data_IF_911420325088
#
_entry.id   IF_911420325088
#
_cell.length_a   1.000
_cell.length_b   1.000
_cell.length_c   1.000
_cell.angle_alpha   90.00
_cell.angle_beta   90.00
_cell.angle_gamma   90.00
#
_symmetry.space_group_name_H-M   'P 1'
#
loop_
_entity.id
_entity.type
_entity.pdbx_description
1 polymer ?
#
# COMPACT_ATOMS: atom_id res chain seq x y z
N UNK A 1 8.89 -20.38 -6.85
CA UNK A 1 8.39 -21.76 -7.92
C UNK A 1 6.68 -21.63 -6.79
N UNK A 2 5.81 -21.10 -7.67
CA UNK A 2 4.35 -20.49 -7.62
C UNK A 2 3.49 -22.57 -8.63
N UNK A 3 2.38 -22.88 -8.16
CA UNK A 3 1.76 -24.31 -8.80
C UNK A 3 0.74 -23.75 -8.89
N UNK A 4 -0.09 -24.35 -9.91
CA UNK A 4 -1.61 -23.79 -10.33
C UNK A 4 -2.35 -25.10 -10.89
N UNK A 5 -3.42 -25.13 -9.78
CA UNK A 5 -4.39 -26.41 -10.28
C UNK A 5 -5.85 -25.47 -11.02
N UNK A 6 -5.85 -26.20 -12.63
CA UNK A 6 -6.46 -25.13 -13.55
C UNK A 6 -8.39 -25.95 -13.14
N UNK A 7 -8.22 -26.86 -12.80
CA UNK A 7 -9.18 -28.19 -12.40
C UNK A 7 -10.17 -27.29 -11.15
N UNK A 8 -9.23 -27.08 -10.18
CA UNK A 8 -10.25 -26.16 -9.37
C UNK A 8 -10.23 -25.01 -8.98
N UNK A 9 -9.07 -24.18 -10.00
CA UNK A 9 -8.80 -22.67 -9.82
C UNK A 9 -8.12 -22.34 -8.47
N UNK A 10 -7.09 -23.17 -8.11
CA UNK A 10 -6.34 -23.13 -6.83
C UNK A 10 -4.78 -23.25 -7.16
N UNK A 11 -4.15 -22.50 -6.19
CA UNK A 11 -2.48 -21.88 -6.56
C UNK A 11 -2.05 -21.63 -5.12
N UNK A 12 -0.23 -21.66 -5.09
CA UNK A 12 0.17 -21.18 -4.09
C UNK A 12 1.62 -21.56 -4.50
N UNK A 13 2.17 -21.51 -3.36
CA UNK A 13 4.38 -21.65 -3.04
C UNK A 13 4.18 -23.51 -3.11
N UNK A 14 5.49 -23.55 -3.29
CA UNK A 14 5.74 -25.35 -2.95
C UNK A 14 5.72 -25.84 -1.61
N UNK A 15 5.66 -24.60 -0.67
CA UNK A 15 5.32 -25.02 0.65
C UNK A 15 3.48 -25.26 0.58
N UNK A 16 3.04 -24.87 -0.10
CA UNK A 16 1.31 -25.05 0.15
C UNK A 16 0.69 -26.22 -0.64
N UNK A 17 1.88 -26.49 -1.65
CA UNK A 17 1.77 -28.06 -2.61
C UNK A 17 1.98 -29.20 -1.68
N UNK A 18 3.05 -28.92 -1.17
CA UNK A 18 3.41 -29.78 0.17
C UNK A 18 2.48 -30.04 1.21
N UNK A 19 2.06 -29.49 1.51
CA UNK A 19 0.95 -29.36 2.54
C UNK A 19 -0.61 -29.67 2.46
N UNK A 20 -0.66 -29.66 0.84
CA UNK A 20 -1.77 -30.02 0.41
C UNK A 20 -1.73 -31.96 0.17
N UNK A 21 -0.51 -32.22 -1.12
CA UNK A 21 -0.23 -33.79 -1.19
C UNK A 21 0.02 -34.07 0.07
N UNK A 22 0.17 -33.68 0.93
CA UNK A 22 0.94 -35.11 2.22
C UNK A 22 0.02 -34.41 3.13
N UNK A 23 -0.79 -34.09 3.12
CA UNK A 23 -2.42 -33.74 3.94
C UNK A 23 -1.12 -33.14 5.61
N UNK A 24 -0.20 -32.77 5.40
CA UNK A 24 0.53 -32.35 6.74
C UNK A 24 0.44 -31.24 6.88
N UNK A 25 1.54 -30.69 8.64
CA UNK A 25 0.94 -29.25 8.80
C UNK A 25 2.19 -28.23 7.93
N UNK A 26 1.64 -26.62 7.98
CA UNK A 26 2.75 -26.15 7.43
C UNK A 26 4.55 -26.27 8.14
N UNK A 27 4.62 -26.41 9.36
CA UNK A 27 5.95 -26.31 9.61
C UNK A 27 6.65 -27.86 9.52
N UNK A 28 5.71 -28.74 9.17
CA UNK A 28 6.25 -30.21 8.91
C UNK A 28 6.55 -29.94 6.98
N UNK A 29 5.68 -29.24 6.37
CA UNK A 29 6.14 -28.89 5.35
C UNK A 29 7.36 -28.33 4.87
N UNK A 30 7.58 -27.27 5.65
CA UNK A 30 9.16 -26.66 5.81
C UNK A 30 9.82 -27.80 6.22
N UNK A 31 9.73 -28.49 6.97
CA UNK A 31 10.82 -29.26 7.64
C UNK A 31 11.56 -30.35 6.77
N UNK A 32 10.31 -30.79 5.54
CA UNK A 32 10.78 -32.01 4.50
C UNK A 32 11.46 -31.18 3.32
N UNK A 33 10.90 -30.12 3.33
CA UNK A 33 11.20 -29.38 1.93
C UNK A 33 12.68 -28.79 1.94
N UNK A 34 12.84 -28.61 3.41
CA UNK A 34 14.66 -28.18 3.75
C UNK A 34 15.41 -29.34 3.59
N UNK A 35 15.02 -31.30 4.36
CA UNK A 35 15.70 -31.99 4.15
C UNK A 35 16.04 -32.22 2.72
N UNK A 36 15.23 -32.27 2.14
CA UNK A 36 15.45 -32.61 0.73
C UNK A 36 16.21 -31.48 -0.61
N UNK A 37 16.77 -30.02 0.65
CA UNK A 37 17.51 -28.86 -0.05
C UNK A 37 19.03 -29.57 0.33
N UNK A 38 19.07 -30.39 1.11
CA UNK A 38 20.75 -30.59 1.62
C UNK A 38 21.35 -31.81 1.69
N UNK A 39 20.98 -32.79 -0.35
CA UNK A 39 21.40 -33.86 -0.53
C UNK A 39 22.48 -33.94 -1.65
N UNK A 40 23.08 -32.12 -1.15
CA UNK A 40 24.59 -32.37 -2.16
C UNK A 40 25.80 -32.21 -0.84
N UNK A 41 25.29 -32.90 0.15
CA UNK A 41 27.16 -32.64 1.05
C UNK A 41 26.86 -33.79 1.95
N UNK A 42 27.43 -34.59 2.12
CA UNK A 42 27.61 -35.72 2.88
C UNK A 42 28.45 -34.89 4.44
N UNK A 43 27.22 -35.25 5.22
CA UNK A 43 28.33 -35.12 6.36
C UNK A 43 27.39 -35.78 7.84
N UNK A 44 27.07 -37.13 8.42
CA UNK A 44 26.87 -37.71 9.59
C UNK A 44 27.12 -37.17 10.53
N UNK A 45 26.38 -37.41 11.76
CA UNK A 45 26.63 -37.89 13.01
C UNK A 45 25.10 -37.50 13.71
N UNK A 46 24.41 -38.71 14.28
CA UNK A 46 23.55 -39.04 14.81
C UNK A 46 24.08 -37.88 16.76
N UNK A 47 23.34 -37.56 16.90
CA UNK A 47 23.19 -37.00 18.72
C UNK A 47 21.69 -37.06 19.10
N UNK A 48 21.54 -37.66 20.03
CA UNK A 48 20.23 -37.91 20.33
C UNK A 48 19.56 -36.99 20.88
N UNK A 49 18.34 -37.30 20.96
CA UNK A 49 16.97 -35.98 21.07
C UNK A 49 17.03 -36.34 22.96
N UNK A 50 17.22 -35.83 23.90
CA UNK A 50 17.02 -35.75 24.80
C UNK A 50 16.24 -34.22 25.06
N UNK A 51 15.16 -34.57 25.82
CA UNK A 51 13.99 -33.31 26.26
C UNK A 51 14.92 -32.28 26.99
N UNK A 52 14.80 -30.76 26.06
CA UNK A 52 14.85 -29.91 26.56
C UNK A 52 14.25 -28.70 26.00
N UNK A 53 12.94 -28.06 26.50
CA UNK A 53 12.19 -26.14 26.39
C UNK A 53 12.73 -25.88 24.71
N UNK A 54 12.00 -26.61 23.98
CA UNK A 54 11.67 -25.81 22.65
C UNK A 54 11.29 -24.30 22.80
N UNK A 55 11.66 -23.20 23.57
CA UNK A 55 12.13 -21.75 22.96
C UNK A 55 11.98 -21.80 21.44
N UNK A 56 11.03 -21.52 20.49
CA UNK A 56 10.95 -21.26 19.56
C UNK A 56 12.02 -20.25 19.15
N UNK A 57 13.17 -20.56 18.29
CA UNK A 57 14.33 -20.13 17.68
C UNK A 57 13.65 -19.21 16.85
N UNK A 58 13.28 -17.90 17.26
CA UNK A 58 12.91 -16.65 16.62
C UNK A 58 14.52 -16.74 15.70
N UNK A 59 13.99 -16.99 13.98
CA UNK A 59 15.03 -16.75 12.96
C UNK A 59 15.34 -15.23 13.79
N UNK A 60 16.74 -15.44 13.82
CA UNK A 60 17.38 -13.97 13.92
C UNK A 60 16.97 -13.23 13.50
N UNK A 61 16.41 -11.97 14.40
CA UNK A 61 15.78 -10.61 13.56
C UNK A 61 17.09 -10.24 13.07
N UNK A 62 17.35 -9.98 11.77
CA UNK A 62 18.20 -9.42 11.35
C UNK A 62 18.47 -7.82 11.84
N UNK A 63 19.16 -7.37 12.79
CA UNK A 63 18.91 -6.32 13.30
C UNK A 63 19.52 -5.18 12.21
N UNK A 64 18.18 -4.43 11.62
CA UNK A 64 18.89 -3.16 10.65
C UNK A 64 19.27 -2.28 11.14
N UNK A 65 20.82 -2.18 11.01
CA UNK A 65 20.97 -0.91 11.45
C UNK A 65 21.06 0.50 11.43
N UNK A 66 20.40 1.23 11.59
CA UNK A 66 20.14 2.29 11.24
C UNK A 66 21.25 3.51 10.85
N UNK A 67 21.55 3.45 10.08
CA UNK A 67 23.08 4.58 8.78
C UNK A 67 22.58 6.07 9.44
N UNK A 68 21.51 6.53 8.89
CA UNK A 68 21.07 8.34 8.54
C UNK A 68 19.27 8.32 8.40
N UNK A 69 19.23 9.32 8.63
CA UNK A 69 17.60 9.93 8.63
C UNK A 69 18.00 11.10 7.65
N UNK A 70 17.48 11.24 6.46
CA UNK A 70 17.46 12.14 5.43
C UNK A 70 15.91 12.82 5.13
N UNK A 71 15.54 13.98 5.18
CA UNK A 71 14.35 14.76 4.51
C UNK A 71 14.20 14.74 3.38
N UNK A 72 15.32 14.62 2.32
CA UNK A 72 15.19 14.10 0.96
C UNK A 72 15.36 12.86 0.46
N UNK A 73 13.87 12.32 0.14
CA UNK A 73 13.78 10.89 -0.75
C UNK A 73 15.03 11.31 -2.14
N UNK A 74 15.09 9.84 -2.21
CA UNK A 74 15.79 9.77 -3.65
C UNK A 74 15.20 10.03 -4.44
N UNK A 75 15.07 10.01 -6.29
CA UNK A 75 13.85 10.33 -7.14
C UNK A 75 13.42 8.72 -7.62
N UNK A 76 14.00 7.79 -7.07
CA UNK A 76 13.42 6.40 -7.45
C UNK A 76 12.06 6.28 -6.48
N UNK A 77 12.07 6.65 -4.85
CA UNK A 77 11.17 6.54 -4.01
C UNK A 77 10.47 7.46 -4.17
N UNK A 78 10.67 8.44 -4.88
CA UNK A 78 9.60 9.65 -4.86
C UNK A 78 8.34 8.96 -6.46
N UNK A 79 9.39 8.51 -7.28
CA UNK A 79 8.84 7.77 -8.48
C UNK A 79 7.62 6.66 -8.27
N UNK A 80 8.26 5.90 -7.00
CA UNK A 80 7.25 5.03 -6.57
C UNK A 80 6.31 5.40 -5.91
N UNK A 81 6.19 6.16 -5.21
CA UNK A 81 4.95 6.91 -4.26
C UNK A 81 3.93 7.71 -5.45
N UNK A 82 4.78 8.89 -5.93
CA UNK A 82 3.87 9.35 -7.35
C UNK A 82 3.05 8.86 -8.47
N UNK A 83 3.95 7.69 -8.78
CA UNK A 83 3.59 7.15 -10.66
C UNK A 83 3.11 5.48 -9.97
N UNK A 84 3.82 4.76 -8.94
CA UNK A 84 3.17 3.69 -8.48
C UNK A 84 1.91 3.76 -7.48
N UNK A 85 1.59 4.43 -6.51
CA UNK A 85 1.41 4.57 -4.90
C UNK A 85 0.56 5.86 -5.51
N UNK A 86 0.34 6.68 -6.43
CA UNK A 86 -0.62 7.33 -7.03
C UNK A 86 -0.70 8.93 -5.77
N UNK A 87 0.30 8.87 -5.04
CA UNK A 87 0.14 9.41 -3.29
C UNK A 87 0.72 10.74 -3.98
N UNK A 88 0.30 12.02 -3.57
CA UNK A 88 0.41 13.13 -3.67
C UNK A 88 1.75 13.85 -2.82
N UNK A 89 2.74 14.28 -3.56
CA UNK A 89 4.13 14.30 -2.73
C UNK A 89 3.96 15.21 -2.00
N UNK A 90 3.64 16.49 -2.08
CA UNK A 90 3.90 17.33 -1.10
C UNK A 90 3.22 17.40 -0.04
N UNK A 91 1.81 16.99 -0.16
CA UNK A 91 0.77 16.33 1.21
C UNK A 91 1.84 15.51 1.80
N UNK A 92 2.57 14.35 1.00
CA UNK A 92 2.84 13.11 1.99
C UNK A 92 4.24 13.99 2.87
N UNK A 93 5.07 14.90 1.65
CA UNK A 93 6.50 15.32 2.62
C UNK A 93 6.72 15.30 4.11
N UNK A 94 5.24 16.06 4.54
CA UNK A 94 6.01 16.20 6.10
C UNK A 94 6.14 15.50 6.92
N UNK A 95 5.94 14.17 6.23
CA UNK A 95 5.43 12.83 7.07
C UNK A 95 6.19 11.38 6.96
N UNK A 96 7.47 12.01 6.00
CA UNK A 96 8.58 11.13 5.07
C UNK A 96 9.64 11.75 5.58
N UNK A 97 10.55 10.38 5.33
CA UNK A 97 11.87 10.51 5.92
C UNK A 97 12.16 9.45 4.38
N UNK A 98 13.62 10.04 3.91
CA UNK A 98 14.58 8.43 3.80
C UNK A 98 15.51 8.41 4.97
N UNK A 99 15.54 6.56 5.15
CA UNK A 99 16.15 6.19 5.94
C UNK A 99 16.94 5.23 5.36
N UNK A 100 18.05 5.24 5.84
CA UNK A 100 19.67 4.35 4.99
C UNK A 100 19.77 3.66 6.24
N UNK A 101 19.85 2.57 6.25
CA UNK A 101 20.04 0.96 7.32
C UNK A 101 21.25 -0.07 6.50
N UNK A 102 21.44 -0.50 7.13
CA UNK A 102 22.85 -1.47 7.04
C UNK A 102 22.03 -2.60 7.21
N UNK A 103 21.80 -3.95 6.58
CA UNK A 103 21.84 -5.42 6.90
C UNK A 103 22.86 -6.33 6.24
N UNK A 104 24.07 -6.97 6.81
CA UNK A 104 24.27 -7.92 6.12
C UNK A 104 26.30 -7.24 5.88
N UNK A 105 26.16 -5.63 6.48
CA UNK A 105 27.14 -5.17 5.57
C UNK A 105 26.81 -4.97 4.33
N UNK A 106 25.54 -4.97 4.16
CA UNK A 106 25.20 -4.17 2.94
C UNK A 106 24.13 -2.80 2.87
N UNK A 107 24.15 -1.31 2.36
CA UNK A 107 23.17 -0.17 2.43
C UNK A 107 21.88 -0.22 1.69
N UNK A 108 21.17 0.15 2.51
CA UNK A 108 19.95 0.32 1.47
C UNK A 108 19.44 1.95 2.23
N UNK A 109 18.56 2.33 1.15
CA UNK A 109 17.45 3.45 1.30
C UNK A 109 16.46 2.89 1.33
N UNK A 110 15.10 3.64 2.48
CA UNK A 110 14.10 2.89 2.07
C UNK A 110 12.97 4.33 2.70
N UNK A 111 11.62 4.46 2.16
CA UNK A 111 10.58 5.55 2.69
C UNK A 111 10.43 5.22 3.95
N UNK A 112 10.54 6.00 5.27
CA UNK A 112 10.51 5.84 6.02
C UNK A 112 9.11 6.79 7.13
N UNK A 113 8.34 6.17 7.89
CA UNK A 113 7.15 6.62 8.17
C UNK A 113 7.11 6.41 10.19
N UNK A 114 7.82 7.55 10.94
CA UNK A 114 8.10 7.14 12.10
C UNK A 114 6.75 7.09 12.73
N UNK A 115 7.07 6.56 14.21
CA UNK A 115 6.14 6.33 15.14
C UNK A 115 6.40 6.89 15.90
N UNK A 116 5.45 6.57 17.22
CA UNK A 116 5.67 7.49 18.29
C UNK A 116 6.95 7.02 19.54
N UNK A 117 7.58 6.05 19.35
CA UNK A 117 8.65 5.45 19.96
C UNK A 117 9.50 5.48 19.19
N UNK A 118 10.11 6.48 17.80
CA UNK A 118 11.40 6.94 17.15
C UNK A 118 11.59 5.98 16.64
N UNK A 119 10.70 4.17 16.36
CA UNK A 119 10.63 3.30 15.17
C UNK A 119 10.57 4.27 13.99
N UNK A 120 10.81 3.46 12.77
CA UNK A 120 10.21 3.63 11.64
C UNK A 120 9.86 2.75 10.82
N UNK A 121 8.57 2.54 10.30
CA UNK A 121 7.67 1.88 9.05
C UNK A 121 8.65 2.07 7.62
N UNK A 122 8.96 0.92 7.13
CA UNK A 122 9.78 1.42 6.00
C UNK A 122 9.29 0.45 4.63
N UNK A 123 9.24 1.59 3.66
CA UNK A 123 8.99 1.05 2.16
C UNK A 123 10.02 1.07 1.22
N UNK A 124 10.06 0.47 0.44
CA UNK A 124 11.16 0.72 -0.95
C UNK A 124 10.15 0.47 -1.72
N UNK A 125 10.60 0.96 -3.46
CA UNK A 125 10.39 0.55 -4.72
C UNK A 125 9.44 -0.40 -5.01
N UNK A 126 9.46 -1.67 -3.97
CA UNK A 126 8.96 -3.18 -4.59
C UNK A 126 8.04 -3.61 -3.85
N UNK A 127 8.39 -4.59 -2.98
CA UNK A 127 7.64 -5.34 -2.19
C UNK A 127 8.07 -5.06 -0.84
N UNK A 128 9.07 -4.77 -0.72
CA UNK A 128 9.60 -4.79 0.56
C UNK A 128 8.98 -4.28 1.89
N UNK A 129 8.75 -4.80 2.68
CA UNK A 129 7.84 -3.94 4.16
C UNK A 129 8.93 -4.51 5.21
N UNK A 130 9.55 -3.34 6.24
CA UNK A 130 10.13 -3.24 7.13
C UNK A 130 9.91 -2.76 8.03
N UNK A 131 10.05 -2.68 9.31
CA UNK A 131 10.70 -1.89 10.31
C UNK A 131 12.25 -1.46 11.22
N UNK A 132 12.32 -0.16 11.16
CA UNK A 132 12.99 -0.18 12.31
C UNK A 132 12.78 0.01 14.07
N UNK A 133 12.99 -0.28 14.75
CA UNK A 133 12.40 -0.66 15.88
C UNK A 133 12.25 0.15 16.57
N UNK A 134 11.83 1.00 17.89
CA UNK A 134 10.64 -0.17 18.45
C UNK A 134 9.51 0.21 17.23
N UNK A 135 8.30 -1.04 17.26
CA UNK A 135 7.35 -0.36 16.38
C UNK A 135 5.91 -0.18 17.20
N UNK A 136 5.48 0.55 17.16
CA UNK A 136 4.02 1.53 17.84
C UNK A 136 3.39 2.12 16.57
N UNK A 137 2.52 2.85 17.01
CA UNK A 137 1.56 3.42 16.31
C UNK A 137 1.75 5.12 16.30
N UNK A 138 1.21 5.57 15.31
CA UNK A 138 1.60 6.87 14.36
C UNK A 138 0.22 7.92 14.89
N UNK A 139 0.25 8.77 15.76
CA UNK A 139 -0.85 9.19 16.20
C UNK A 139 -0.27 10.72 15.33
N UNK A 140 -1.38 11.52 14.12
CA UNK A 140 -1.14 12.09 13.88
C UNK A 140 -1.99 13.11 13.81
N UNK A 141 -1.98 14.41 13.70
CA UNK A 141 -3.20 15.45 13.80
C UNK A 141 -3.93 15.62 15.17
N UNK A 142 -3.28 15.40 16.79
CA UNK A 142 -3.64 15.17 17.73
C UNK A 142 -4.24 16.70 18.33
N UNK A 143 -3.89 17.49 17.61
CA UNK A 143 -4.66 18.98 18.20
C UNK A 143 -6.31 19.36 17.47
N UNK A 144 -6.42 18.11 16.95
CA UNK A 144 -7.91 17.92 16.15
C UNK A 144 -8.41 17.27 16.92
N UNK A 145 -8.46 16.49 18.07
CA UNK A 145 -9.02 15.60 19.12
C UNK A 145 -10.28 16.42 20.39
N UNK A 146 -10.00 17.95 20.26
CA UNK A 146 -10.31 18.63 21.22
C UNK A 146 -11.71 18.71 21.37
N UNK A 147 -12.45 18.48 20.40
CA UNK A 147 -14.07 18.26 20.33
C UNK A 147 -14.62 17.08 19.88
N UNK A 148 -13.99 15.89 20.41
CA UNK A 148 -14.41 14.41 20.15
C UNK A 148 -16.07 14.49 19.26
N UNK A 149 -16.65 15.97 18.57
CA UNK A 149 -17.88 15.81 17.39
C UNK A 149 -17.08 15.14 15.95
N UNK A 150 -15.85 14.99 16.60
CA UNK A 150 -15.35 14.23 14.64
C UNK A 150 -14.51 12.85 14.84
N UNK A 151 -15.00 12.14 14.42
CA UNK A 151 -14.38 10.54 14.33
C UNK A 151 -12.61 10.68 13.83
N UNK A 152 -12.06 10.27 14.96
CA UNK A 152 -10.55 9.78 14.53
C UNK A 152 -10.37 8.69 13.75
N UNK A 153 -9.70 8.93 12.33
CA UNK A 153 -9.97 8.19 11.76
C UNK A 153 -8.21 7.01 12.02
N UNK A 154 -8.68 5.58 11.17
CA UNK A 154 -7.72 4.56 11.89
C UNK A 154 -7.22 4.07 10.66
N UNK A 155 -5.88 3.53 10.46
CA UNK A 155 -5.71 3.48 9.15
C UNK A 155 -4.51 1.75 10.03
N UNK A 156 -4.65 0.88 8.97
CA UNK A 156 -3.88 -0.15 9.31
C UNK A 156 -2.47 0.14 8.78
N UNK A 157 -1.62 0.81 7.45
CA UNK A 157 -0.93 1.27 7.49
C UNK A 157 -0.31 2.70 6.86
N UNK A 158 0.59 3.17 6.97
CA UNK A 158 1.06 4.33 6.26
C UNK A 158 1.02 4.89 5.23
N UNK A 159 1.06 3.61 3.39
CA UNK A 159 0.29 3.93 2.54
C UNK A 159 -1.21 4.46 2.60
N UNK A 160 -2.10 3.72 3.25
CA UNK A 160 -3.37 4.25 2.90
C UNK A 160 -3.64 5.50 3.64
N UNK A 161 -3.24 6.02 5.23
CA UNK A 161 -2.66 7.45 5.24
C UNK A 161 -2.81 8.30 4.29
N UNK A 162 -1.31 7.92 3.51
CA UNK A 162 -0.89 9.34 2.71
C UNK A 162 -1.91 8.64 1.34
N UNK A 163 -2.50 7.48 0.85
CA UNK A 163 -3.47 7.71 0.07
C UNK A 163 -4.86 8.41 0.40
N UNK A 164 -5.20 8.02 1.77
CA UNK A 164 -6.20 9.18 2.44
C UNK A 164 -5.99 10.63 2.37
N UNK A 165 -5.12 11.18 2.69
CA UNK A 165 -4.35 12.68 2.48
C UNK A 165 -4.72 13.01 1.03
N UNK A 166 -4.39 12.33 0.08
CA UNK A 166 -3.90 12.28 -1.73
C UNK A 166 -5.38 12.80 -1.93
N UNK A 167 -6.36 11.75 -1.59
CA UNK A 167 -8.01 11.73 -1.91
C UNK A 167 -8.53 13.00 -1.20
N UNK A 168 -7.86 13.88 -0.40
CA UNK A 168 -8.82 14.91 0.56
C UNK A 168 -7.95 16.20 -0.02
N UNK A 169 -8.86 17.18 0.06
CA UNK A 169 -7.97 19.01 -0.02
C UNK A 169 -7.25 19.47 1.20
N UNK A 170 -8.26 18.99 2.27
CA UNK A 170 -8.00 19.23 3.81
C UNK A 170 -8.22 18.12 4.36
N UNK A 171 -7.37 17.88 5.69
CA UNK A 171 -7.75 16.78 6.61
C UNK A 171 -8.29 17.47 7.94
N UNK A 172 -8.87 17.11 8.40
CA UNK A 172 -10.15 18.14 9.55
C UNK A 172 -9.77 16.82 11.15
N UNK A 173 -9.73 15.87 10.62
CA UNK A 173 -9.88 14.94 11.77
C UNK A 173 -8.51 14.32 11.84
N UNK A 174 -8.37 14.01 13.49
CA UNK A 174 -7.44 13.26 13.85
C UNK A 174 -7.20 11.63 13.42
N UNK A 175 -6.04 11.92 13.34
CA UNK A 175 -5.55 10.49 12.31
C UNK A 175 -4.56 9.43 13.30
N UNK A 176 -4.66 8.04 13.25
CA UNK A 176 -3.74 6.81 13.86
C UNK A 176 -3.26 6.52 12.96
N UNK A 177 -2.21 5.82 12.68
CA UNK A 177 -1.85 4.66 11.94
C UNK A 177 -1.21 3.69 12.60
N UNK A 178 -1.62 2.71 12.62
CA UNK A 178 -1.70 1.64 13.69
C UNK A 178 -0.14 0.95 12.95
N UNK A 179 0.40 0.99 11.90
CA UNK A 179 1.47 0.41 11.37
C UNK A 179 1.40 -1.07 11.16
N UNK A 180 0.66 -2.13 11.85
CA UNK A 180 0.43 -3.03 12.35
C UNK A 180 -0.83 -3.41 13.17
N UNK A 181 -1.74 -4.68 12.65
CA UNK A 181 -2.76 -4.35 13.39
C UNK A 181 -2.24 -5.13 14.32
N UNK A 182 -1.21 -5.95 14.64
CA UNK A 182 -0.82 -6.12 15.78
C UNK A 182 -0.82 -4.91 16.73
N UNK A 183 -0.64 -3.74 16.95
CA UNK A 183 -0.90 -2.70 17.57
C UNK A 183 -2.01 -2.16 17.74
N UNK A 184 -2.92 -2.91 17.69
CA UNK A 184 -4.45 -2.43 17.89
C UNK A 184 -4.94 -1.82 19.31
N UNK A 185 -4.10 -3.13 20.13
CA UNK A 185 -4.14 -2.97 21.54
C UNK A 185 -3.73 -1.82 22.06
N UNK A 186 -2.54 -1.68 21.45
CA UNK A 186 -1.68 -0.24 21.75
C UNK A 186 -2.57 1.34 21.58
N UNK A 187 -3.32 1.23 20.21
CA UNK A 187 -4.86 2.53 19.67
C UNK A 187 -5.05 2.35 20.75
N UNK A 188 -6.11 1.12 21.06
CA UNK A 188 -7.06 1.33 22.33
C UNK A 188 -6.93 1.95 23.62
N UNK A 189 -5.11 1.46 23.44
CA UNK A 189 -5.15 1.99 25.41
C UNK A 189 -4.53 3.82 24.76
N UNK A 190 -4.15 4.21 23.81
CA UNK A 190 -3.49 5.64 23.68
C UNK A 190 -5.20 6.34 23.20
N UNK A 191 -5.99 6.08 22.92
CA UNK A 191 -7.43 6.33 22.70
C UNK A 191 -8.27 6.19 23.61
N UNK A 192 -8.36 5.19 24.54
CA UNK A 192 -9.02 5.91 25.38
C UNK A 192 -8.02 6.76 26.65
N UNK A 193 -7.24 6.85 26.80
CA UNK A 193 -5.97 7.93 27.12
C UNK A 193 -6.57 9.07 26.87
N UNK A 194 -6.75 9.36 25.66
CA UNK A 194 -7.11 10.69 24.64
C UNK A 194 -8.72 10.98 24.87
N UNK A 195 -9.20 10.24 25.65
CA UNK A 195 -10.87 10.40 25.61
C UNK A 195 -11.33 10.23 24.12
N UNK A 196 -10.68 9.56 23.41
CA UNK A 196 -11.57 9.21 22.00
C UNK A 196 -12.53 8.17 22.12
N UNK A 197 -13.82 8.34 21.67
CA UNK A 197 -15.27 7.14 21.95
C UNK A 197 -15.53 7.14 20.25
N UNK A 198 -15.07 7.68 19.14
CA UNK A 198 -15.61 7.81 17.85
C UNK A 198 -14.53 7.82 16.65
N UNK A 199 -14.99 6.25 16.19
CA UNK A 199 -13.57 6.40 15.09
C UNK A 199 -14.40 6.13 13.92
N UNK A 200 -13.37 6.16 12.64
CA UNK A 200 -13.60 5.81 11.59
C UNK A 200 -12.46 4.88 11.28
N UNK A 201 -12.27 3.03 10.71
CA UNK A 201 -11.72 2.61 10.26
C UNK A 201 -11.74 2.44 8.88
N UNK A 202 -9.95 2.54 8.61
CA UNK A 202 -9.80 2.50 7.33
C UNK A 202 -8.58 0.90 7.36
N UNK A 203 -9.08 0.15 7.29
CA UNK A 203 -8.13 -0.90 7.66
C UNK A 203 -8.43 -1.89 5.92
N UNK A 204 -7.36 -2.90 6.38
CA UNK A 204 -7.46 -3.90 5.06
C UNK A 204 -8.87 -4.77 4.66
N UNK A 205 -9.24 -5.10 4.21
CA UNK A 205 -10.01 -5.79 3.26
C UNK A 205 -9.85 -7.94 3.69
N UNK A 206 -9.10 -7.80 4.84
CA UNK A 206 -8.78 -9.35 5.26
C UNK A 206 -9.46 -9.28 6.73
N UNK A 207 -8.86 -11.26 7.42
CA UNK A 207 -9.49 -11.30 8.27
C UNK A 207 -8.41 -10.57 9.54
N UNK A 208 -7.78 -10.17 9.15
CA UNK A 208 -6.87 -9.71 10.39
C UNK A 208 -7.95 -7.77 10.08
N UNK A 209 -7.75 -7.41 9.58
CA UNK A 209 -8.70 -6.42 9.44
C UNK A 209 -9.80 -6.30 9.98
N UNK A 210 -10.65 -7.06 9.99
CA UNK A 210 -12.02 -7.29 10.52
C UNK A 210 -12.25 -7.81 11.82
N UNK A 211 -11.29 -8.66 12.35
CA UNK A 211 -10.79 -8.43 13.67
C UNK A 211 -10.55 -7.48 14.33
N UNK A 212 -9.72 -6.70 13.88
CA UNK A 212 -9.18 -5.26 14.42
C UNK A 212 -10.46 -4.41 14.82
N UNK A 213 -11.24 -4.44 13.89
CA UNK A 213 -12.81 -3.82 13.59
C UNK A 213 -13.50 -4.04 14.33
N UNK A 214 -13.81 -5.72 15.14
CA UNK A 214 -14.33 -6.11 16.46
C UNK A 214 -13.35 -6.05 17.68
N UNK A 215 -12.12 -5.82 17.50
CA UNK A 215 -11.40 -5.17 18.75
C UNK A 215 -11.88 -3.80 19.21
N UNK A 216 -11.77 -3.39 18.61
CA UNK A 216 -12.21 -1.83 18.43
C UNK A 216 -13.40 -1.92 19.13
N UNK A 217 -14.49 -2.27 18.53
CA UNK A 217 -16.05 -2.16 18.90
C UNK A 217 -16.40 -2.74 20.46
N UNK A 218 -15.24 -3.78 20.28
CA UNK A 218 -15.92 -4.74 21.53
C UNK A 218 -14.65 -3.97 23.19
N UNK A 219 -13.69 -2.76 22.56
CA UNK A 219 -13.24 -1.93 23.24
C UNK A 219 -14.36 -1.06 23.98
N UNK A 220 -15.77 -0.92 23.26
CA UNK A 220 -16.27 0.14 23.47
C UNK A 220 -16.46 1.78 22.80
N UNK A 221 -15.29 1.55 21.71
CA UNK A 221 -15.60 2.57 20.73
C UNK A 221 -17.03 2.52 19.64
N UNK A 222 -17.26 3.66 19.46
CA UNK A 222 -18.13 3.38 18.35
C UNK A 222 -17.63 3.53 16.95
N UNK A 223 -17.67 2.32 15.94
CA UNK A 223 -17.10 2.58 14.74
C UNK A 223 -17.57 2.13 13.81
N UNK A 224 -17.35 3.30 12.97
CA UNK A 224 -17.59 3.25 11.37
C UNK A 224 -17.05 2.55 10.64
N UNK A 225 -17.03 1.63 9.91
CA UNK A 225 -16.07 0.71 9.26
C UNK A 225 -15.90 1.15 7.69
N UNK A 226 -14.87 2.16 7.25
CA UNK A 226 -15.06 2.63 5.31
C UNK A 226 -14.51 1.42 4.89
N UNK A 227 -14.25 0.37 5.21
CA UNK A 227 -13.67 -0.60 4.17
C UNK A 227 -14.79 -1.06 3.53
N UNK A 228 -16.23 -0.93 3.52
CA UNK A 228 -17.21 -1.09 2.86
C UNK A 228 -17.45 -0.12 1.25
N UNK A 229 -16.74 1.33 1.29
CA UNK A 229 -16.12 2.13 0.14
C UNK A 229 -15.50 1.36 -0.63
N UNK A 230 -14.41 0.42 -0.12
CA UNK A 230 -13.65 -0.22 -0.87
C UNK A 230 -12.95 -1.69 -0.76
N UNK A 231 -14.50 -2.41 -0.70
CA UNK A 231 -14.80 -3.61 -0.29
C UNK A 231 -14.13 -4.79 -1.53
N UNK A 232 -14.06 -4.21 -3.24
CA UNK A 232 -13.42 -4.78 -4.23
C UNK A 232 -11.86 -4.61 -4.28
N UNK A 233 -11.22 -4.07 -2.87
CA UNK A 233 -9.85 -4.08 -3.43
C UNK A 233 -9.15 -4.08 -1.52
N UNK A 234 -7.94 -4.52 -2.07
CA UNK A 234 -8.00 -4.88 -0.88
C UNK A 234 -7.42 -4.27 0.40
N UNK A 235 -6.99 -2.73 -0.01
CA UNK A 235 -6.78 -1.68 1.10
C UNK A 235 -7.13 -0.46 0.67
N UNK A 236 -6.85 0.85 1.01
CA UNK A 236 -7.65 1.96 0.40
C UNK A 236 -6.62 2.60 -0.43
N UNK A 237 -5.20 1.84 -0.30
CA UNK A 237 -3.99 2.88 -1.56
C UNK A 237 -4.85 1.98 -2.68
N UNK A 238 -4.77 0.28 -2.75
CA UNK A 238 -5.23 0.08 -4.01
C UNK A 238 -6.49 0.34 -4.49
N UNK A 239 -7.45 0.88 -4.08
CA UNK A 239 -8.62 1.50 -4.11
C UNK A 239 -8.09 2.94 -4.88
N UNK A 240 -7.30 3.83 -3.81
CA UNK A 240 -7.01 4.92 -4.70
C UNK A 240 -6.32 4.96 -5.74
N UNK A 241 -5.39 4.27 -6.16
CA UNK A 241 -4.75 4.00 -7.27
C UNK A 241 -5.49 3.15 -8.70
N UNK A 242 -6.72 2.43 -8.41
CA UNK A 242 -7.38 1.93 -9.22
C UNK A 242 -8.36 3.61 -9.54
N UNK A 243 -8.69 3.91 -9.06
CA UNK A 243 -9.44 5.88 -8.82
C UNK A 243 -8.95 6.20 -9.82
N UNK A 244 -7.13 6.71 -9.90
CA UNK A 244 -6.26 7.84 -9.95
C UNK A 244 -6.65 7.16 -11.47
N UNK A 245 -5.83 6.04 -12.01
CA UNK A 245 -6.08 5.78 -12.90
C UNK A 245 -6.66 5.56 -14.08
N UNK A 246 -8.04 5.13 -13.79
CA UNK A 246 -9.55 5.57 -14.64
C UNK A 246 -9.74 6.84 -14.73
N UNK A 247 -9.49 7.64 -13.55
CA UNK A 247 -9.54 9.58 -14.15
C UNK A 247 -8.40 9.73 -15.21
N UNK A 248 -6.95 9.38 -15.37
CA UNK A 248 -6.41 9.68 -16.32
C UNK A 248 -6.56 8.94 -17.58
N UNK A 249 -6.97 7.99 -17.76
CA UNK A 249 -7.27 7.22 -18.78
C UNK A 249 -8.94 7.71 -19.18
N UNK A 250 -9.83 7.93 -18.98
CA UNK A 250 -11.01 9.50 -19.12
C UNK A 250 -10.55 10.43 -19.36
N UNK A 251 -8.95 10.87 -19.30
CA UNK A 251 -8.24 12.59 -19.23
C UNK A 251 -8.32 12.50 -20.78
N UNK A 252 -7.19 11.32 -20.86
CA UNK A 252 -6.55 10.80 -21.93
C UNK A 252 -7.21 10.52 -23.29
N UNK A 253 -8.68 10.08 -23.11
CA UNK A 253 -9.77 9.80 -24.03
C UNK A 253 -10.72 11.03 -24.69
N UNK A 254 -10.74 11.91 -23.57
CA UNK A 254 -11.43 13.82 -23.93
C UNK A 254 -10.69 14.27 -24.65
N UNK A 255 -9.30 14.33 -24.03
CA UNK A 255 -8.34 14.75 -24.99
C UNK A 255 -8.16 14.32 -26.44
N UNK A 256 -8.39 12.88 -26.82
CA UNK A 256 -8.38 12.53 -27.77
C UNK A 256 -9.47 12.79 -28.93
N UNK A 257 -10.51 12.90 -28.29
CA UNK A 257 -11.71 12.92 -28.83
C UNK A 257 -11.94 14.69 -28.93
N UNK A 258 -11.32 15.72 -28.75
CA UNK A 258 -11.32 17.16 -28.80
C UNK A 258 -10.42 17.29 -30.15
N UNK A 259 -9.27 16.86 -30.01
CA UNK A 259 -8.34 16.66 -31.12
C UNK A 259 -8.51 15.84 -32.34
N UNK A 260 -9.63 15.12 -32.48
CA UNK A 260 -10.14 14.68 -33.41
C UNK A 260 -11.48 15.69 -33.96
N UNK A 261 -12.16 16.06 -33.19
CA UNK A 261 -13.03 17.36 -33.55
C UNK A 261 -12.42 18.56 -33.63
N UNK A 262 -11.76 18.78 -33.29
CA UNK A 262 -10.13 19.77 -34.33
C UNK A 262 -10.26 19.75 -35.43
N UNK A 263 -9.73 18.37 -36.19
CA UNK A 263 -8.94 18.08 -37.00
C UNK A 263 -10.40 17.95 -38.32
N UNK A 264 -11.45 17.48 -37.78
CA UNK A 264 -12.98 17.77 -38.59
C UNK A 264 -12.94 19.08 -38.96
N UNK A 265 -13.29 20.11 -38.00
CA UNK A 265 -13.43 21.35 -38.47
C UNK A 265 -12.37 22.29 -39.02
N UNK A 266 -11.53 21.49 -38.63
CA UNK A 266 -10.37 22.35 -39.68
C UNK A 266 -10.27 21.91 -41.55
N UNK A 267 -10.83 20.28 -41.47
CA UNK A 267 -10.97 19.71 -42.44
C UNK A 267 -11.77 20.45 -42.95
N UNK A 268 -13.13 20.81 -43.05
CA UNK A 268 -14.50 20.81 -42.93
C UNK A 268 -14.39 22.28 -43.74
N UNK A 269 -13.98 23.25 -42.93
CA UNK A 269 -13.44 24.84 -43.27
C UNK A 269 -12.31 25.01 -44.24
N UNK A 270 -11.53 23.93 -44.57
CA UNK A 270 -10.72 23.91 -45.70
C UNK A 270 -11.18 23.42 -47.08
N UNK A 271 -12.60 22.55 -46.76
CA UNK A 271 -13.46 21.92 -48.00
C UNK A 271 -14.26 23.23 -48.58
N UNK A 272 -15.00 23.54 -47.11
CA UNK A 272 -15.95 25.20 -48.00
C UNK A 272 -15.07 26.00 -48.43
N UNK A 273 -13.52 26.74 -48.45
CA UNK A 273 -13.12 27.89 -49.21
C UNK A 273 -12.40 27.32 -50.67
N UNK A 274 -12.13 25.84 -50.91
CA UNK A 274 -11.72 25.49 -52.35
C UNK A 274 -13.13 25.69 -52.91
N UNK A 275 -14.08 24.94 -52.29
CA UNK A 275 -16.01 25.24 -53.26
C UNK A 275 -16.22 26.39 -53.34
N UNK A 276 -15.72 27.73 -53.13
CA UNK A 276 -16.08 28.71 -53.13
C UNK A 276 -14.96 29.67 -54.39
N UNK A 277 -14.41 28.92 -54.83
CA UNK A 277 -13.42 29.53 -55.97
C UNK A 277 -14.33 28.98 -57.19
N UNK A 278 -14.81 27.98 -57.45
CA UNK A 278 -15.52 27.23 -58.67
C UNK A 278 -16.43 28.14 -59.41
N UNK A 279 -17.06 29.43 -58.93
CA UNK A 279 -17.96 29.84 -59.41
C UNK A 279 -17.73 31.43 -59.75
N UNK A 280 -16.68 31.84 -60.83
CA UNK A 280 -16.86 33.10 -61.59
C UNK A 280 -15.79 32.45 -62.70
N UNK A 281 -16.50 31.17 -63.78
CA UNK A 281 -16.30 31.77 -64.89
C UNK A 281 -17.14 31.62 -65.98
N UNK A 282 -17.99 32.63 -66.30
CA UNK A 282 -18.67 32.56 -67.62
C UNK A 282 -18.35 32.89 -69.02
N UNK A 283 -17.87 33.02 -69.89
CA UNK A 283 -17.01 32.83 -70.58
C UNK A 283 -17.56 34.34 -71.73
N UNK A 284 -17.21 35.16 -72.17
CA UNK A 284 -17.73 36.27 -73.01
C UNK A 284 -18.31 35.76 -74.28
N UNK A 285 -19.00 36.43 -74.62
CA UNK A 285 -20.26 36.28 -75.56
C UNK A 285 -19.38 37.16 -76.66
N UNK A 286 -19.28 36.61 -77.56
CA UNK A 286 -19.18 37.26 -78.86
C UNK A 286 -20.43 37.77 -79.62
N UNK A 287 -19.71 38.90 -79.85
CA UNK A 287 -20.29 40.27 -80.69
C UNK A 287 -19.50 40.68 -81.65
#
# INVERSE_FOLDING_TARGET
>A
NLWIDYAEGRGGSIIDLCVRLEGCTLSEAICRLGQNASDNTVYSSHKDFSQNNLQPTMAANETRKLISISDTLPPHLQEYLTKVRCIDLEKAKPFLKCISYEVRGRRYQSIGFANQSGGHELRDNGTFKGTIAPKDITPIFTDKIINQIQPTCVFEGFMDFLSFLSMKEEVTNACIVLNSVSNTAKAIRYMNAQGISFIRTFLDNDDAGRRAVQEFAGAGFHVEDMSIHYKDFKDLNEFHVSRMRKQEQQKVQERTRMSVKNEIIIWTRKKSVTRGWRISSTPPSNI
#
